data_IF_976736751721
#
_entry.id   IF_976736751721
#
_cell.length_a   1.000
_cell.length_b   1.000
_cell.length_c   1.000
_cell.angle_alpha   90.00
_cell.angle_beta   90.00
_cell.angle_gamma   90.00
#
_symmetry.space_group_name_H-M   'P 1'
#
loop_
_entity.id
_entity.type
_entity.pdbx_description
1 polymer ?
#
# COMPACT_ATOMS: atom_id res chain seq x y z
N UNK A 1 22.81 9.14 -11.03
CA UNK A 1 21.92 9.26 -12.06
C UNK A 1 20.88 7.85 -12.20
N UNK A 2 20.23 8.29 -11.17
CA UNK A 2 18.54 6.90 -10.74
C UNK A 2 17.78 7.17 -12.00
N UNK A 3 17.92 6.10 -13.07
CA UNK A 3 17.60 6.61 -14.58
C UNK A 3 15.59 6.96 -14.14
N UNK A 4 15.44 7.64 -15.41
CA UNK A 4 14.22 8.10 -15.17
C UNK A 4 12.94 6.83 -15.14
N UNK A 5 13.38 5.85 -15.36
CA UNK A 5 12.45 4.21 -15.61
C UNK A 5 12.81 3.77 -14.06
N UNK A 6 13.67 4.27 -13.14
CA UNK A 6 13.21 4.00 -12.01
C UNK A 6 12.52 5.10 -11.30
N UNK A 7 12.68 6.08 -11.47
CA UNK A 7 11.57 6.93 -11.08
C UNK A 7 9.89 7.02 -11.21
N UNK A 8 9.86 6.38 -12.73
CA UNK A 8 8.60 5.76 -12.58
C UNK A 8 7.94 4.73 -12.00
N UNK A 9 9.12 3.60 -11.83
CA UNK A 9 8.67 2.28 -11.32
C UNK A 9 8.44 2.95 -10.03
N UNK A 10 9.16 3.95 -9.29
CA UNK A 10 9.09 4.22 -7.45
C UNK A 10 7.51 4.87 -7.29
N UNK A 11 7.38 5.43 -8.21
CA UNK A 11 5.67 6.35 -8.50
C UNK A 11 5.09 5.31 -8.57
N UNK A 12 4.97 4.15 -9.30
CA UNK A 12 3.81 3.05 -9.27
C UNK A 12 3.33 2.59 -7.82
N UNK A 13 5.11 2.23 -7.67
CA UNK A 13 4.74 1.86 -6.12
C UNK A 13 4.40 2.64 -5.05
N UNK A 14 4.71 3.94 -5.06
CA UNK A 14 4.46 5.00 -4.20
C UNK A 14 2.34 5.24 -4.41
N UNK A 15 2.53 4.84 -5.74
CA UNK A 15 0.77 5.28 -6.33
C UNK A 15 0.03 4.00 -5.73
N UNK A 16 0.43 2.69 -5.54
CA UNK A 16 -0.43 1.76 -5.22
C UNK A 16 -0.34 1.63 -3.60
N UNK A 17 0.98 2.08 -2.94
CA UNK A 17 0.71 2.73 -1.54
C UNK A 17 0.24 3.41 -1.08
N UNK A 18 -0.17 4.52 -1.66
CA UNK A 18 -1.15 5.83 -1.38
C UNK A 18 -2.26 5.21 -1.37
N UNK A 19 -2.79 4.43 -2.90
CA UNK A 19 -4.75 4.22 -2.70
C UNK A 19 -4.79 3.33 -1.85
N UNK A 20 -3.80 2.13 -1.08
CA UNK A 20 -4.00 1.18 -0.65
C UNK A 20 -4.32 1.54 0.87
N UNK A 21 -3.30 2.78 1.43
CA UNK A 21 -3.41 3.53 2.83
C UNK A 21 -4.60 4.46 2.98
N UNK A 22 -5.12 4.69 1.59
CA UNK A 22 -6.39 5.53 1.23
C UNK A 22 -7.41 4.75 2.09
N UNK A 23 -7.79 3.71 0.95
CA UNK A 23 -8.77 2.80 0.98
C UNK A 23 -8.35 2.32 2.70
N UNK A 24 -7.88 1.83 3.05
CA UNK A 24 -7.44 1.33 5.14
C UNK A 24 -8.25 2.54 5.29
N UNK A 25 -7.54 3.99 5.90
CA UNK A 25 -8.19 4.36 6.14
C UNK A 25 -9.82 5.26 6.09
N UNK A 26 -10.09 4.84 5.08
CA UNK A 26 -11.69 4.79 4.39
C UNK A 26 -12.09 3.70 5.63
N UNK A 27 -11.75 2.50 5.25
CA UNK A 27 -12.58 0.90 6.22
C UNK A 27 -11.95 1.64 7.62
N UNK A 28 -11.16 2.44 8.27
CA UNK A 28 -10.98 2.45 9.37
C UNK A 28 -11.38 3.94 9.78
N UNK A 29 -11.37 4.88 9.74
CA UNK A 29 -11.38 6.15 9.91
C UNK A 29 -13.41 6.43 9.53
N UNK A 30 -13.88 5.60 8.32
CA UNK A 30 -14.68 6.39 7.29
C UNK A 30 -14.70 7.66 6.98
N UNK A 31 -13.67 8.61 6.92
CA UNK A 31 -13.14 9.68 6.25
C UNK A 31 -13.42 9.19 4.41
N UNK A 32 -14.70 10.49 4.34
CA UNK A 32 -14.30 10.13 2.58
C UNK A 32 -13.06 11.06 2.74
N UNK A 33 -11.86 10.41 1.80
CA UNK A 33 -10.63 11.20 2.04
C UNK A 33 -11.17 11.36 0.08
N UNK A 34 -11.06 13.33 0.51
CA UNK A 34 -11.74 13.35 -1.24
C UNK A 34 -11.53 12.85 -2.20
N UNK A 35 -12.63 12.54 -3.12
CA UNK A 35 -12.14 12.09 -4.21
C UNK A 35 -11.85 13.14 -5.37
N UNK A 36 -10.54 13.59 -4.98
CA UNK A 36 -10.00 14.42 -6.30
C UNK A 36 -8.50 14.91 -6.38
N UNK A 37 -8.16 13.94 -6.71
CA UNK A 37 -6.97 13.48 -7.61
C UNK A 37 -6.88 12.58 -9.02
N UNK A 38 -8.08 13.65 -10.15
CA UNK A 38 -7.84 12.55 -10.65
C UNK A 38 -6.73 12.12 -11.57
N UNK A 39 -6.41 10.91 -11.88
CA UNK A 39 -5.59 10.18 -13.25
C UNK A 39 -4.85 10.84 -13.75
N UNK A 40 -6.04 12.13 -14.06
CA UNK A 40 -5.59 13.13 -15.21
C UNK A 40 -4.77 13.88 -15.13
N UNK A 41 -4.33 14.51 -13.63
CA UNK A 41 -3.32 15.16 -13.35
C UNK A 41 -1.74 15.15 -13.85
N UNK A 42 -1.76 13.50 -13.79
CA UNK A 42 -1.10 12.54 -14.01
C UNK A 42 -0.17 12.65 -15.80
N UNK A 43 -0.93 13.88 -16.32
CA UNK A 43 -0.89 14.19 -17.32
C UNK A 43 0.25 14.63 -17.79
N UNK A 44 0.46 15.34 -16.77
CA UNK A 44 1.97 16.59 -16.84
C UNK A 44 3.79 15.49 -16.23
N UNK A 45 2.92 14.11 -15.84
CA UNK A 45 4.98 13.60 -15.77
C UNK A 45 5.37 12.73 -16.79
N UNK A 46 4.67 13.05 -18.51
CA UNK A 46 5.41 12.52 -19.24
C UNK A 46 6.37 14.13 -20.10
N UNK A 47 5.60 15.14 -19.53
CA UNK A 47 6.58 16.40 -20.42
C UNK A 47 7.09 17.33 -19.66
N UNK A 48 7.20 17.29 -18.46
CA UNK A 48 8.05 17.71 -17.23
C UNK A 48 8.51 17.08 -16.62
N UNK A 49 9.51 16.04 -17.22
CA UNK A 49 10.69 15.45 -16.11
C UNK A 49 11.82 15.99 -15.63
N UNK A 50 11.64 17.68 -15.60
CA UNK A 50 12.95 18.73 -15.39
C UNK A 50 12.68 19.99 -13.92
N UNK A 51 11.51 20.17 -13.96
CA UNK A 51 11.83 20.67 -12.93
C UNK A 51 10.45 21.09 -11.82
N UNK A 52 9.97 19.49 -11.36
CA UNK A 52 8.85 19.05 -10.48
C UNK A 52 9.21 18.42 -9.20
N UNK A 53 10.50 19.21 -8.67
CA UNK A 53 10.36 19.11 -7.14
C UNK A 53 10.01 19.85 -6.11
N UNK A 54 8.77 20.84 -6.76
CA UNK A 54 8.21 21.91 -6.09
C UNK A 54 6.74 21.68 -6.07
N UNK A 55 6.48 20.33 -6.16
CA UNK A 55 4.76 20.45 -6.49
C UNK A 55 4.73 19.37 -5.34
N UNK A 56 5.89 18.66 -4.82
CA UNK A 56 5.59 17.71 -3.43
C UNK A 56 5.67 18.70 -2.20
N UNK A 57 6.27 20.00 -2.79
CA UNK A 57 6.38 20.73 -1.63
C UNK A 57 5.04 21.81 -1.01
N UNK A 58 4.16 21.41 -2.02
CA UNK A 58 3.13 22.33 -1.76
C UNK A 58 1.67 20.69 -1.41
N UNK A 59 2.20 19.68 -1.65
CA UNK A 59 1.40 18.30 -1.08
C UNK A 59 1.56 18.41 0.23
N UNK A 60 3.09 18.41 0.82
CA UNK A 60 3.67 18.59 1.99
C UNK A 60 3.47 19.46 2.88
N UNK A 61 2.86 20.61 2.32
CA UNK A 61 2.43 22.17 3.43
C UNK A 61 1.16 21.70 3.95
N UNK A 62 0.04 20.62 3.56
CA UNK A 62 -1.19 20.46 4.04
C UNK A 62 -1.41 19.65 5.22
N UNK A 63 -0.39 19.02 5.82
CA UNK A 63 -1.09 18.10 6.56
C UNK A 63 0.02 18.64 8.01
N UNK A 64 0.30 19.52 7.66
CA UNK A 64 0.98 19.76 9.21
C UNK A 64 0.30 20.60 10.60
N UNK A 65 -0.27 19.97 10.60
CA UNK A 65 -1.81 20.57 11.74
C UNK A 65 -2.31 19.29 11.56
N UNK A 66 -1.69 18.14 12.96
CA UNK A 66 -2.32 18.56 14.42
C UNK A 66 -0.83 17.48 14.84
N UNK A 67 -0.09 18.47 15.42
CA UNK A 67 1.04 18.01 16.65
C UNK A 67 0.63 18.38 18.36
N UNK A 68 -0.08 17.39 19.14
CA UNK A 68 -0.27 17.68 19.83
C UNK A 68 0.08 15.99 20.90
N UNK A 69 0.36 16.42 22.24
CA UNK A 69 1.29 15.83 23.09
C UNK A 69 1.23 14.56 23.79
N UNK A 70 2.32 13.61 23.79
CA UNK A 70 2.32 12.49 24.67
C UNK A 70 1.84 12.06 25.56
N UNK A 71 1.35 10.72 25.71
CA UNK A 71 0.99 10.31 26.83
C UNK A 71 1.68 9.47 26.83
N UNK A 72 2.30 8.88 27.87
CA UNK A 72 3.45 7.52 28.35
C UNK A 72 3.47 6.68 28.86
N UNK A 73 4.15 5.63 28.36
CA UNK A 73 4.23 4.15 29.27
C UNK A 73 3.64 2.96 29.03
N UNK A 74 4.38 2.37 28.11
CA UNK A 74 4.28 0.49 28.41
C UNK A 74 3.72 -0.28 27.44
N UNK A 75 3.99 -0.49 26.81
CA UNK A 75 3.62 -1.70 25.60
C UNK A 75 2.69 -1.46 24.29
N UNK A 76 2.89 -1.87 23.06
CA UNK A 76 2.92 -2.34 22.21
C UNK A 76 1.38 -2.40 21.71
N UNK A 77 0.43 -2.23 22.97
CA UNK A 77 -1.39 -2.42 22.25
C UNK A 77 -1.70 -1.09 21.73
N UNK A 78 -2.44 -1.53 21.22
CA UNK A 78 -3.71 -0.85 20.26
C UNK A 78 -4.53 -0.59 21.47
N UNK A 79 -5.01 1.05 21.84
CA UNK A 79 -5.49 1.12 23.19
C UNK A 79 -6.95 0.55 23.21
N UNK A 80 -7.50 0.24 23.94
CA UNK A 80 -8.74 -0.12 24.01
C UNK A 80 -9.63 0.33 23.41
N UNK A 81 -10.05 1.69 23.42
CA UNK A 81 -10.87 2.66 22.69
C UNK A 81 -10.74 2.69 20.79
N UNK A 82 -9.31 2.19 20.44
CA UNK A 82 -8.89 1.54 19.22
C UNK A 82 -9.24 0.46 18.69
N UNK A 83 -9.43 -0.56 19.60
CA UNK A 83 -9.67 -1.99 19.16
C UNK A 83 -10.89 -1.85 19.18
N UNK A 84 -11.95 -0.87 19.96
CA UNK A 84 -13.57 -0.79 20.04
C UNK A 84 -13.96 -0.07 18.23
N UNK A 85 -12.92 0.55 18.30
CA UNK A 85 -13.68 1.76 16.87
C UNK A 85 -12.98 0.70 15.85
N UNK A 86 -12.02 -0.19 15.69
CA UNK A 86 -11.88 -1.05 14.63
C UNK A 86 -12.97 -2.38 14.66
N UNK A 87 -13.28 -2.74 15.64
CA UNK A 87 -14.53 -3.71 16.00
C UNK A 87 -15.98 -2.89 15.42
N UNK A 88 -16.19 -1.81 15.61
CA UNK A 88 -17.53 -1.11 15.18
C UNK A 88 -17.27 -1.26 13.70
N UNK A 89 -16.31 -1.06 13.00
CA UNK A 89 -15.93 -0.65 11.86
C UNK A 89 -15.90 -2.13 10.91
N UNK A 90 -15.36 -2.95 11.69
CA UNK A 90 -15.58 -4.83 11.52
C UNK A 90 -17.05 -4.68 11.27
N UNK A 91 -18.08 -4.13 11.89
CA UNK A 91 -19.44 -4.74 12.45
C UNK A 91 -19.76 -4.42 11.13
N UNK A 92 -20.07 -2.81 10.87
CA UNK A 92 -19.77 -2.17 9.51
C UNK A 92 -19.81 -2.63 8.11
N UNK A 93 -18.64 -3.30 7.96
CA UNK A 93 -18.16 -3.75 6.59
C UNK A 93 -18.83 -5.15 6.65
N UNK A 94 -18.76 -5.73 7.93
CA UNK A 94 -19.58 -7.42 7.75
C UNK A 94 -21.01 -7.00 7.79
N UNK A 95 -21.38 -6.34 7.79
CA UNK A 95 -22.90 -5.77 8.10
C UNK A 95 -23.79 -6.84 9.27
N UNK A 96 -22.70 -6.27 10.07
CA UNK A 96 -23.02 -6.68 11.79
C UNK A 96 -22.64 -8.58 11.77
N UNK A 97 -22.83 -9.43 10.13
CA UNK A 97 -22.07 -10.66 10.66
C UNK A 97 -20.87 -10.75 11.55
N UNK A 98 -20.16 -11.95 11.84
CA UNK A 98 -19.02 -12.31 12.65
C UNK A 98 -17.92 -12.90 11.21
N UNK A 99 -18.19 -12.30 10.72
CA UNK A 99 -17.35 -11.94 9.74
C UNK A 99 -17.42 -11.61 8.17
N UNK A 100 -16.41 -11.30 7.52
CA UNK A 100 -16.25 -10.34 6.21
C UNK A 100 -15.79 -11.42 4.94
N UNK A 101 -16.84 -11.35 3.83
CA UNK A 101 -16.81 -12.02 2.90
C UNK A 101 -15.97 -10.77 2.26
N UNK A 102 -15.55 -11.44 0.62
CA UNK A 102 -15.26 -10.64 -0.56
C UNK A 102 -16.31 -9.82 -0.97
N UNK A 103 -17.47 -9.96 -0.94
CA UNK A 103 -18.36 -9.28 -1.77
C UNK A 103 -19.06 -7.67 -0.33
N UNK A 104 -18.87 -7.67 0.56
CA UNK A 104 -18.70 -7.08 2.15
C UNK A 104 -17.77 -5.89 1.32
N UNK A 105 -16.37 -6.08 0.44
CA UNK A 105 -15.86 -4.76 -0.03
C UNK A 105 -16.76 -4.18 -0.74
N UNK A 106 -17.68 -4.80 -1.89
CA UNK A 106 -18.63 -3.54 -2.88
C UNK A 106 -19.71 -2.84 -1.92
N UNK A 107 -19.82 -2.78 -0.58
CA UNK A 107 -20.03 -1.67 0.15
C UNK A 107 -18.98 -0.36 0.68
N UNK A 108 -17.88 -0.51 0.12
CA UNK A 108 -16.58 0.47 0.16
C UNK A 108 -16.48 1.34 -1.29
N UNK A 109 -17.11 2.38 -1.25
CA UNK A 109 -17.22 3.44 -1.76
C UNK A 109 -15.92 3.82 -2.81
N UNK A 110 -14.72 3.75 -1.44
CA UNK A 110 -13.95 4.14 -1.93
C UNK A 110 -12.80 3.44 -2.88
N UNK A 111 -13.27 1.62 -2.47
CA UNK A 111 -12.83 0.74 -3.51
C UNK A 111 -13.46 0.66 -5.08
N UNK A 112 -14.63 1.70 -4.77
CA UNK A 112 -15.63 0.88 -6.32
C UNK A 112 -14.65 1.17 -7.89
N UNK A 113 -14.14 2.66 -7.56
CA UNK A 113 -13.39 3.63 -8.23
C UNK A 113 -11.81 3.08 -8.19
N UNK A 114 -11.24 2.29 -7.42
CA UNK A 114 -10.03 2.15 -7.18
C UNK A 114 -9.22 1.04 -7.96
N UNK A 115 -8.03 1.37 -8.91
CA UNK A 115 -7.66 0.77 -10.12
C UNK A 115 -7.05 -0.87 -9.37
N UNK A 116 -6.42 -0.55 -8.25
CA UNK A 116 -6.00 -1.86 -7.21
C UNK A 116 -6.75 -2.30 -6.95
N UNK A 117 -8.04 -2.60 -6.92
CA UNK A 117 -9.62 -3.09 -6.09
C UNK A 117 -9.03 -4.55 -5.83
N UNK A 118 -8.48 -5.37 -6.95
CA UNK A 118 -8.76 -6.48 -6.80
C UNK A 118 -7.56 -6.93 -5.89
N UNK A 119 -6.36 -6.15 -6.09
CA UNK A 119 -4.92 -6.46 -5.31
C UNK A 119 -5.44 -6.20 -3.63
N UNK A 120 -5.89 -5.25 -3.32
CA UNK A 120 -6.30 -4.92 -2.03
C UNK A 120 -7.47 -5.35 -1.50
N UNK A 121 -8.58 -6.22 -1.89
CA UNK A 121 -9.34 -7.46 -1.61
C UNK A 121 -8.20 -8.55 -1.33
N UNK A 122 -7.69 -8.81 -2.42
CA UNK A 122 -6.65 -10.05 -2.24
C UNK A 122 -6.11 -10.24 -1.19
N UNK A 123 -5.55 -8.90 -1.02
CA UNK A 123 -4.56 -8.99 0.44
C UNK A 123 -5.31 -9.11 1.62
N UNK A 124 -6.67 -9.12 1.46
CA UNK A 124 -7.10 -9.15 3.43
C UNK A 124 -7.05 -10.68 2.88
N UNK A 125 -7.44 -11.59 2.51
CA UNK A 125 -7.93 -13.01 2.04
C UNK A 125 -6.46 -13.76 2.24
N UNK A 126 -5.66 -12.81 1.22
CA UNK A 126 -4.43 -13.86 1.46
C UNK A 126 -3.78 -14.49 3.13
N UNK A 127 -3.65 -15.95 2.89
CA UNK A 127 -3.43 -16.73 4.21
C UNK A 127 -1.79 -16.32 4.22
N UNK A 128 -1.16 -15.80 3.70
CA UNK A 128 0.29 -15.35 3.97
C UNK A 128 0.37 -14.28 5.00
N UNK A 129 -0.58 -13.03 4.11
CA UNK A 129 -1.05 -11.71 5.08
C UNK A 129 -1.63 -12.02 6.33
N UNK A 130 -2.22 -13.14 6.19
CA UNK A 130 -3.39 -13.48 7.73
C UNK A 130 -2.55 -14.36 8.53
N UNK A 131 -1.00 -14.64 8.58
CA UNK A 131 -0.09 -15.24 9.03
C UNK A 131 -0.86 -16.62 9.32
N UNK A 132 -1.86 -17.35 8.54
CA UNK A 132 -2.28 -18.52 8.67
C UNK A 132 -1.62 -19.70 8.02
N UNK A 133 -0.69 -19.45 6.54
CA UNK A 133 -0.06 -20.53 5.94
C UNK A 133 0.85 -19.78 5.13
N UNK A 134 1.63 -20.55 4.26
CA UNK A 134 2.54 -20.09 3.11
C UNK A 134 1.67 -19.97 1.53
N UNK A 135 0.78 -20.29 1.60
CA UNK A 135 0.24 -19.65 0.63
C UNK A 135 -1.71 -20.18 0.80
N UNK A 136 -2.54 -19.33 -0.26
CA UNK A 136 -3.60 -20.03 -0.07
C UNK A 136 -4.52 -18.28 -0.06
N UNK A 137 -6.17 -18.44 -0.17
CA UNK A 137 -6.97 -17.49 -0.16
C UNK A 137 -7.75 -17.83 0.88
N UNK A 138 -8.05 -17.00 1.93
CA UNK A 138 -9.24 -17.35 2.92
C UNK A 138 -10.68 -17.02 2.14
N UNK A 139 -11.81 -17.79 2.47
CA UNK A 139 -13.24 -17.86 2.59
C UNK A 139 -13.37 -16.37 3.00
N UNK A 140 -13.70 -16.33 4.11
CA UNK A 140 -14.00 -15.29 5.15
C UNK A 140 -12.87 -14.62 6.38
N UNK A 141 -13.22 -13.37 6.72
CA UNK A 141 -11.66 -13.62 7.56
C UNK A 141 -12.55 -12.84 9.44
N UNK A 142 -12.11 -13.33 10.19
CA UNK A 142 -12.57 -12.91 11.59
C UNK A 142 -11.90 -11.62 12.14
N UNK A 143 -12.77 -11.05 13.30
CA UNK A 143 -11.88 -9.46 13.88
C UNK A 143 -10.76 -10.05 14.06
N UNK A 144 -10.01 -11.20 14.20
CA UNK A 144 -8.87 -11.39 14.54
C UNK A 144 -7.99 -11.25 13.45
N UNK A 145 -8.45 -11.10 12.48
CA UNK A 145 -7.68 -11.70 11.12
C UNK A 145 -8.15 -9.86 10.56
N UNK A 146 -9.16 -9.36 10.66
CA UNK A 146 -9.08 -8.22 10.31
C UNK A 146 -8.33 -7.20 11.28
N UNK A 147 -7.60 -7.61 12.13
CA UNK A 147 -7.18 -6.70 13.14
C UNK A 147 -5.57 -7.24 13.18
N UNK A 148 -5.15 -7.91 12.54
CA UNK A 148 -4.00 -8.75 11.71
C UNK A 148 -3.57 -7.93 10.76
N UNK A 149 -4.33 -7.80 9.88
CA UNK A 149 -4.49 -6.41 8.61
C UNK A 149 -4.04 -5.44 8.82
N UNK A 150 -4.51 -4.75 9.95
CA UNK A 150 -4.92 -3.80 10.55
C UNK A 150 -3.60 -3.23 11.23
N UNK A 151 -2.82 -4.32 11.19
CA UNK A 151 -1.44 -4.02 12.28
C UNK A 151 -0.36 -3.66 11.28
N UNK A 152 -0.20 -4.09 10.30
CA UNK A 152 0.44 -3.55 9.15
C UNK A 152 0.43 -2.10 8.71
N UNK A 153 -0.53 -1.61 8.78
CA UNK A 153 -0.76 0.08 8.81
C UNK A 153 -0.69 0.82 10.23
N UNK A 154 -0.11 0.06 11.21
CA UNK A 154 0.14 1.08 12.29
C UNK A 154 1.17 2.12 12.12
N UNK A 155 1.25 3.03 12.75
CA UNK A 155 2.21 3.73 13.13
C UNK A 155 3.58 3.45 14.17
N UNK A 156 4.76 3.94 13.19
CA UNK A 156 6.04 3.39 14.21
C UNK A 156 5.67 4.02 15.73
N UNK A 157 5.76 3.88 16.58
CA UNK A 157 5.78 4.58 17.95
C UNK A 157 7.32 5.04 18.11
N UNK A 158 7.39 5.58 19.11
CA UNK A 158 8.86 6.51 19.25
C UNK A 158 9.41 5.72 19.94
N UNK A 159 8.62 4.69 21.27
CA UNK A 159 9.66 3.93 22.09
C UNK A 159 10.29 2.55 21.24
N UNK A 160 9.94 2.21 20.36
CA UNK A 160 10.57 1.73 19.38
C UNK A 160 12.04 1.54 18.96
N UNK A 161 12.77 0.69 19.65
CA UNK A 161 14.58 0.19 18.95
C UNK A 161 14.37 -0.01 17.49
N UNK A 162 15.59 0.09 17.36
CA UNK A 162 16.21 -0.08 15.99
C UNK A 162 15.65 -1.52 15.30
N UNK A 163 15.61 -2.36 16.09
CA UNK A 163 15.37 -3.70 15.22
C UNK A 163 13.53 -4.29 15.44
N UNK A 164 13.06 -3.21 16.52
CA UNK A 164 11.48 -3.29 16.29
C UNK A 164 10.78 -2.66 15.04
N UNK A 165 11.76 -1.41 14.64
CA UNK A 165 11.49 -0.85 13.27
C UNK A 165 11.95 -1.39 12.39
N UNK A 166 12.95 -2.27 12.26
CA UNK A 166 13.46 -2.61 10.85
C UNK A 166 12.28 -4.00 10.52
N UNK A 167 11.97 -4.78 11.84
CA UNK A 167 11.27 -5.76 11.45
C UNK A 167 9.81 -5.10 11.14
N UNK A 168 9.08 -4.41 11.86
CA UNK A 168 7.92 -3.40 10.88
C UNK A 168 8.27 -3.02 9.68
N UNK A 169 9.26 -2.41 9.47
CA UNK A 169 9.99 -2.26 7.72
C UNK A 169 9.40 -3.53 6.92
N UNK A 170 10.31 -4.78 7.83
CA UNK A 170 10.26 -5.64 7.11
C UNK A 170 8.75 -6.09 6.27
N UNK A 171 8.26 -6.39 7.40
CA UNK A 171 6.52 -7.00 7.65
C UNK A 171 5.65 -6.02 6.59
N UNK A 172 5.83 -4.69 6.87
CA UNK A 172 5.13 -4.22 5.76
C UNK A 172 5.49 -3.99 4.38
N UNK A 173 6.58 -4.36 3.80
CA UNK A 173 7.60 -4.62 2.71
C UNK A 173 6.40 -6.03 2.24
N UNK A 174 6.69 -6.61 3.69
CA UNK A 174 6.29 -8.15 3.06
C UNK A 174 4.73 -8.40 2.46
N UNK A 175 4.08 -7.61 3.55
CA UNK A 175 2.81 -7.20 2.86
C UNK A 175 2.41 -7.21 1.75
N UNK A 176 2.93 -5.69 1.46
CA UNK A 176 3.46 -5.22 -0.01
C UNK A 176 3.54 -5.78 -1.34
N UNK A 177 4.59 -6.76 -1.13
CA UNK A 177 5.15 -8.09 -1.80
C UNK A 177 4.00 -9.12 -2.27
N UNK A 178 3.48 -9.62 -1.07
CA UNK A 178 2.00 -10.35 -1.26
C UNK A 178 1.37 -9.98 -2.16
N UNK A 179 0.89 -8.47 -1.93
CA UNK A 179 0.24 -7.80 -3.35
C UNK A 179 0.16 -7.77 -5.01
N UNK A 180 1.82 -7.71 -5.14
CA UNK A 180 2.45 -8.47 -6.31
C UNK A 180 2.51 -9.51 -6.73
N UNK A 181 3.11 -10.67 -5.73
CA UNK A 181 3.19 -12.07 -5.72
C UNK A 181 1.57 -12.59 -5.56
N UNK A 182 0.71 -13.15 -7.24
CA UNK A 182 -0.44 -13.33 -6.59
C UNK A 182 -0.25 -14.70 -7.16
N UNK A 183 0.46 -15.62 -7.38
CA UNK A 183 0.50 -17.28 -7.57
C UNK A 183 1.20 -17.68 -6.43
N UNK A 184 1.67 -17.14 -5.56
CA UNK A 184 2.84 -17.26 -4.04
C UNK A 184 3.55 -18.00 -5.10
N UNK A 185 4.27 -17.69 -5.27
CA UNK A 185 5.77 -18.34 -6.03
C UNK A 185 6.62 -18.30 -5.12
N UNK A 186 6.84 -16.68 -4.20
CA UNK A 186 7.36 -15.87 -3.88
C UNK A 186 9.01 -15.50 -4.54
N UNK A 187 7.91 -14.78 -5.86
CA UNK A 187 8.72 -13.96 -6.79
C UNK A 187 7.64 -13.23 -7.53
N UNK A 188 7.76 -12.11 -8.10
CA UNK A 188 6.80 -11.14 -8.55
C UNK A 188 7.95 -11.01 -10.40
N UNK A 189 6.93 -11.77 -10.86
CA UNK A 189 7.56 -11.99 -12.44
C UNK A 189 6.92 -10.73 -13.33
N UNK A 190 7.55 -10.61 -14.08
CA UNK A 190 7.01 -9.75 -15.52
C UNK A 190 6.06 -9.70 -15.24
N UNK A 191 4.84 -10.68 -15.57
CA UNK A 191 3.96 -10.84 -16.22
C UNK A 191 2.67 -10.48 -14.96
N UNK A 192 3.43 -10.57 -13.64
CA UNK A 192 2.49 -10.51 -12.11
C UNK A 192 2.46 -8.71 -12.36
N UNK A 193 4.21 -8.06 -12.57
CA UNK A 193 4.06 -6.91 -12.43
C UNK A 193 3.90 -5.75 -13.69
N UNK A 194 3.57 -6.10 -14.77
CA UNK A 194 2.65 -5.91 -16.06
C UNK A 194 1.16 -5.62 -15.73
N UNK A 195 0.45 -6.78 -15.11
CA UNK A 195 -0.97 -6.37 -14.48
C UNK A 195 -1.19 -5.37 -13.65
N UNK A 196 -0.10 -5.50 -12.43
CA UNK A 196 -0.67 -4.52 -12.02
C UNK A 196 -0.11 -2.64 -12.38
N UNK A 197 0.92 -2.69 -13.60
CA UNK A 197 0.66 -1.47 -13.88
C UNK A 197 -0.37 -0.95 -15.09
N UNK A 198 -0.55 -1.92 -15.50
CA UNK A 198 -1.85 -1.95 -16.23
C UNK A 198 -3.31 -1.36 -15.56
N UNK A 199 -3.21 -2.54 -14.25
CA UNK A 199 -4.55 -2.01 -13.58
C UNK A 199 -4.29 -0.68 -12.86
N UNK A 200 -2.99 -0.05 -12.57
CA UNK A 200 -2.81 1.77 -11.65
C UNK A 200 -2.84 2.83 -13.12
N UNK A 201 -3.00 2.25 -14.34
CA UNK A 201 -2.56 2.66 -15.06
C UNK A 201 -3.91 3.32 -16.45
N UNK A 202 -5.05 2.13 -15.91
CA UNK A 202 -5.92 1.92 -16.98
C UNK A 202 -7.37 3.19 -16.64
N UNK A 203 -7.23 3.85 -15.62
CA UNK A 203 -7.85 5.54 -15.00
C UNK A 203 -7.62 6.65 -16.11
N UNK A 204 -6.28 5.87 -17.08
CA UNK A 204 -5.59 7.22 -17.61
C UNK A 204 -6.14 6.72 -18.78
N UNK A 205 -6.89 7.99 -19.96
CA UNK A 205 -7.51 7.49 -21.05
C UNK A 205 -6.24 7.91 -22.23
N UNK A 206 -5.51 8.34 -22.01
CA UNK A 206 -4.04 8.91 -22.73
C UNK A 206 -2.88 7.49 -22.51
N UNK A 207 -3.08 6.65 -21.75
CA UNK A 207 -1.87 5.56 -21.75
C UNK A 207 -2.80 4.26 -21.95
N UNK A 208 -2.40 4.06 -23.40
CA UNK A 208 -2.26 2.17 -24.06
C UNK A 208 -2.04 1.56 -23.19
N UNK A 209 -2.82 -0.05 -23.19
CA UNK A 209 -2.41 -0.94 -22.55
C UNK A 209 -0.76 -1.45 -22.80
N UNK A 210 -0.06 -1.05 -24.43
CA UNK A 210 0.90 -1.90 -25.13
C UNK A 210 1.70 -0.43 -24.60
N UNK A 211 1.61 0.74 -23.94
CA UNK A 211 2.57 1.77 -23.40
C UNK A 211 2.63 1.52 -21.78
N UNK A 212 1.91 1.00 -21.11
CA UNK A 212 1.69 0.52 -19.66
C UNK A 212 2.57 -1.05 -19.68
N UNK A 213 2.90 -2.04 -20.84
CA UNK A 213 3.58 -3.26 -20.92
C UNK A 213 5.19 -2.36 -20.92
N UNK A 214 5.37 -1.44 -22.08
CA UNK A 214 6.75 -1.15 -22.03
C UNK A 214 7.16 -0.27 -21.19
N UNK A 215 5.95 0.43 -19.88
CA UNK A 215 6.81 1.24 -18.94
C UNK A 215 7.01 0.02 -18.02
N UNK A 216 6.25 -1.16 -17.61
CA UNK A 216 6.33 -2.26 -17.01
C UNK A 216 7.93 -2.99 -16.91
N UNK A 217 8.18 -3.41 -18.52
CA UNK A 217 9.37 -4.08 -19.13
C UNK A 217 10.68 -2.71 -18.66
N UNK A 218 10.03 -2.01 -19.09
CA UNK A 218 11.84 -0.86 -18.57
C UNK A 218 12.20 -0.86 -17.38
N UNK A 219 10.88 -0.84 -16.52
CA UNK A 219 10.49 -0.73 -14.70
C UNK A 219 11.59 -1.62 -14.40
N UNK A 220 11.15 -3.31 -14.95
CA UNK A 220 11.42 -4.27 -14.63
C UNK A 220 13.16 -4.64 -14.70
N UNK A 221 13.51 -4.11 -15.69
CA UNK A 221 14.80 -4.34 -16.40
C UNK A 221 16.01 -3.50 -15.80
N UNK A 222 15.19 -2.35 -15.66
CA UNK A 222 16.31 -1.53 -14.35
C UNK A 222 16.21 -2.10 -12.64
N UNK A 223 15.13 -2.46 -12.24
CA UNK A 223 15.04 -3.40 -11.19
C UNK A 223 15.54 -4.83 -11.06
N UNK A 224 15.81 -5.56 -12.33
CA UNK A 224 17.41 -6.64 -12.58
C UNK A 224 18.63 -6.40 -12.32
N UNK A 225 18.60 -4.67 -13.09
CA UNK A 225 19.77 -4.19 -13.28
C UNK A 225 20.35 -4.17 -11.50
N UNK A 226 19.84 -3.64 -10.84
CA UNK A 226 20.27 -3.23 -9.67
C UNK A 226 20.16 -4.32 -8.60
N UNK A 227 19.15 -5.39 -8.81
CA UNK A 227 19.42 -6.50 -7.82
C UNK A 227 20.36 -7.77 -8.14
N UNK A 228 20.92 -7.51 -9.27
CA UNK A 228 22.14 -9.01 -9.98
C UNK A 228 23.26 -8.17 -10.38
N UNK A 229 22.69 -6.88 -10.73
CA UNK A 229 23.92 -5.96 -11.29
C UNK A 229 24.20 -6.41 -13.02
N UNK A 230 25.58 -6.57 -13.74
CA UNK A 230 25.50 -7.58 -14.96
C UNK A 230 25.39 -8.44 -15.25
N UNK A 231 23.75 -8.77 -16.06
CA UNK A 231 23.93 -10.03 -16.20
C UNK A 231 24.35 -10.16 -17.97
N UNK A 232 24.36 -11.91 -17.33
CA UNK A 232 24.94 -12.18 -18.34
C UNK A 232 24.41 -12.54 -20.13
N UNK A 233 24.61 -12.42 -21.24
CA UNK A 233 23.91 -12.51 -22.15
C UNK A 233 22.34 -13.82 -22.44
N UNK A 234 22.95 -14.87 -21.79
CA UNK A 234 21.89 -15.78 -21.75
C UNK A 234 20.98 -15.69 -19.80
N UNK A 235 20.99 -14.78 -19.53
CA UNK A 235 20.56 -15.22 -18.35
C UNK A 235 19.35 -14.34 -17.53
N UNK A 236 18.19 -15.01 -18.19
CA UNK A 236 16.88 -14.72 -17.73
C UNK A 236 16.61 -14.47 -16.58
N UNK A 237 16.53 -13.13 -16.78
CA UNK A 237 15.73 -12.54 -15.01
C UNK A 237 14.30 -13.25 -14.66
N UNK A 238 14.45 -13.80 -13.38
CA UNK A 238 12.84 -15.11 -13.61
C UNK A 238 12.30 -14.18 -12.83
N UNK A 239 12.29 -12.64 -11.84
CA UNK A 239 11.37 -12.06 -11.18
C UNK A 239 12.30 -11.33 -10.34
N UNK A 240 10.92 -10.62 -9.21
CA UNK A 240 11.68 -9.81 -8.14
C UNK A 240 11.51 -10.49 -7.00
N UNK A 241 12.81 -11.45 -5.96
CA UNK A 241 12.36 -11.57 -4.87
C UNK A 241 12.09 -10.92 -3.74
N UNK A 242 11.92 -11.53 -2.36
CA UNK A 242 11.57 -10.68 -1.46
C UNK A 242 12.76 -9.70 -1.16
N UNK A 243 14.04 -10.71 -1.46
CA UNK A 243 15.23 -9.51 -1.14
C UNK A 243 15.42 -8.69 -1.96
N UNK A 244 15.41 -9.06 -3.15
CA UNK A 244 15.50 -7.75 -4.21
C UNK A 244 14.62 -7.05 -4.18
N UNK A 245 13.34 -7.00 -3.76
CA UNK A 245 12.59 -5.88 -3.64
C UNK A 245 12.80 -4.86 -2.33
N UNK A 246 13.76 -5.55 -1.01
CA UNK A 246 13.96 -5.09 0.09
C UNK A 246 15.33 -4.20 -0.51
N UNK A 247 15.99 -4.65 -1.15
CA UNK A 247 16.93 -3.96 -1.93
C UNK A 247 16.67 -2.89 -2.40
N UNK A 248 15.50 -2.85 -3.60
CA UNK A 248 14.64 -1.78 -4.14
C UNK A 248 14.16 -0.37 -3.07
N UNK A 249 13.50 -1.13 -2.10
CA UNK A 249 12.84 -0.06 -1.18
C UNK A 249 13.97 0.48 -0.28
N UNK A 250 14.91 0.00 -0.34
CA UNK A 250 16.71 1.08 0.42
C UNK A 250 16.79 2.18 0.39
N UNK A 251 16.53 3.34 1.36
CA UNK A 251 16.11 4.29 1.54
C UNK A 251 15.10 5.43 1.41
N UNK A 252 13.90 4.40 1.39
CA UNK A 252 12.53 4.55 1.70
C UNK A 252 11.91 4.11 3.02
N UNK A 253 11.86 4.95 4.04
CA UNK A 253 11.40 4.68 4.88
C UNK A 253 9.64 4.38 4.85
N UNK A 254 9.60 3.75 4.60
CA UNK A 254 8.03 3.01 4.41
C UNK A 254 7.44 2.93 5.96
N UNK A 255 8.28 2.71 6.97
CA UNK A 255 7.83 2.32 8.42
C UNK A 255 6.87 3.79 8.90
N UNK A 256 7.52 4.65 8.05
CA UNK A 256 6.55 5.95 8.69
C UNK A 256 5.99 6.65 8.05
N UNK A 257 5.59 5.95 6.40
CA UNK A 257 4.87 6.28 5.13
C UNK A 257 4.09 5.25 5.26
N UNK A 258 3.54 4.51 5.39
CA UNK A 258 2.99 3.20 5.61
C UNK A 258 1.99 3.13 6.76
N UNK A 259 1.01 3.81 7.25
CA UNK A 259 0.62 4.36 8.75
C UNK A 259 -1.09 4.79 7.95
N UNK A 260 -1.83 4.59 9.34
CA UNK A 260 -3.22 5.29 9.46
C UNK A 260 -3.01 5.46 10.26
N UNK A 261 -3.53 6.58 11.43
CA UNK A 261 -3.56 7.16 12.70
C UNK A 261 -5.11 7.18 12.92
N UNK A 262 -5.38 5.16 13.50
CA UNK A 262 -6.50 5.11 14.01
C UNK A 262 -6.80 6.23 15.07
N UNK A 263 -6.04 6.85 15.87
CA UNK A 263 -6.34 8.00 16.93
C UNK A 263 -6.22 9.34 16.13
N UNK A 264 -7.24 9.84 15.86
CA UNK A 264 -8.04 11.39 15.54
C UNK A 264 -9.14 11.21 15.38
N UNK A 265 -10.48 10.94 16.56
CA UNK A 265 -11.72 11.03 15.96
C UNK A 265 -12.82 11.24 17.45
N UNK A 266 -11.63 11.72 17.98
CA UNK A 266 -12.93 12.98 19.27
C UNK A 266 -13.29 14.17 18.11
N UNK A 267 -14.15 15.11 18.77
CA UNK A 267 -14.23 16.03 18.32
C UNK A 267 -14.84 16.47 16.59
N UNK A 268 -15.73 15.80 15.91
CA UNK A 268 -16.51 16.57 15.11
C UNK A 268 -17.97 15.98 14.92
N UNK A 269 -18.79 15.13 16.40
CA UNK A 269 -20.01 15.08 16.80
C UNK A 269 -20.65 16.25 17.11
N UNK A 270 -21.38 17.22 16.47
CA UNK A 270 -22.23 17.87 17.00
C UNK A 270 -21.56 19.61 16.77
N UNK A 271 -21.59 20.35 15.69
CA UNK A 271 -22.40 21.26 15.38
C UNK A 271 -23.60 21.34 15.18
N UNK A 272 -24.85 21.51 15.67
CA UNK A 272 -25.98 21.57 16.14
C UNK A 272 -26.55 22.36 14.83
#
# INVERSE_FOLDING_TARGET
>A
MKCVLFQFWLLSHIIMFVRLTQVIAYIVCSFPLLYTVPLCEYTTICLSVLPLMSIWALYSLGLSQIMLPSISSDTSFVSSDQIEQLHRRFKQLSGEQPTIRKENFNKVPDLELNPIRSKIIHAFFDNRNLRKGPSGVADEINFEDFLTIMSYFRPIDISMDEEQVELCRKEKLRFLFHMYDSDSDGRITLEEYRNVVEELLSGNPHIEKESARSIADGAMMEAASICVGQMEPDQVYEGITFEDFLKIWQGIDIETKMHVRFLNMETMALCH
#
